data_IF_668141843163
#
_entry.id   IF_668141843163
#
_cell.length_a   1.000
_cell.length_b   1.000
_cell.length_c   1.000
_cell.angle_alpha   90.00
_cell.angle_beta   90.00
_cell.angle_gamma   90.00
#
_symmetry.space_group_name_H-M   'P 1'
#
loop_
_entity.id
_entity.type
_entity.pdbx_description
1 polymer ?
2 water ?
#
# COMPACT_ATOMS: atom_id res chain seq x y z
N UNK A 22 -3.10 26.18 -14.81
CA UNK A 22 -3.01 24.82 -14.29
C UNK A 22 -4.33 24.39 -13.67
N UNK A 23 -5.33 25.28 -13.76
CA UNK A 23 -6.66 24.95 -13.26
C UNK A 23 -7.40 24.01 -14.20
N UNK A 24 -6.94 23.88 -15.45
CA UNK A 24 -7.49 22.86 -16.33
C UNK A 24 -6.92 21.48 -16.02
N UNK A 25 -5.71 21.43 -15.46
CA UNK A 25 -5.15 20.16 -15.05
C UNK A 25 -5.92 19.59 -13.85
N UNK A 26 -6.38 20.46 -12.95
CA UNK A 26 -7.11 19.99 -11.78
C UNK A 26 -8.52 19.56 -12.15
N UNK A 27 -9.21 20.34 -12.97
CA UNK A 27 -10.56 19.99 -13.37
C UNK A 27 -10.61 18.70 -14.17
N UNK A 28 -9.47 18.26 -14.72
CA UNK A 28 -9.43 16.97 -15.41
C UNK A 28 -9.21 15.83 -14.43
N UNK A 29 -8.33 16.02 -13.45
CA UNK A 29 -8.14 14.99 -12.44
C UNK A 29 -9.41 14.76 -11.64
N UNK A 30 -10.19 15.81 -11.41
CA UNK A 30 -11.41 15.68 -10.62
C UNK A 30 -12.51 14.97 -11.40
N UNK A 31 -12.71 15.38 -12.66
CA UNK A 31 -13.65 14.68 -13.53
C UNK A 31 -13.30 13.19 -13.61
N UNK A 32 -12.00 12.87 -13.69
CA UNK A 32 -11.58 11.47 -13.68
C UNK A 32 -11.91 10.82 -12.35
N UNK A 33 -11.54 11.49 -11.25
CA UNK A 33 -11.82 10.94 -9.93
C UNK A 33 -13.31 10.74 -9.73
N UNK A 34 -14.12 11.64 -10.28
CA UNK A 34 -15.57 11.48 -10.15
C UNK A 34 -16.07 10.31 -10.98
N UNK A 35 -15.46 10.07 -12.15
CA UNK A 35 -15.86 8.93 -12.96
C UNK A 35 -15.50 7.61 -12.29
N UNK A 36 -14.35 7.56 -11.62
CA UNK A 36 -14.00 6.38 -10.82
C UNK A 36 -15.08 6.08 -9.80
N UNK A 37 -15.61 7.13 -9.15
CA UNK A 37 -16.61 6.94 -8.11
C UNK A 37 -17.93 6.49 -8.72
N UNK A 38 -18.23 6.93 -9.94
CA UNK A 38 -19.51 6.65 -10.56
C UNK A 38 -19.46 5.50 -11.55
N UNK A 39 -18.28 5.13 -12.03
CA UNK A 39 -18.17 4.13 -13.07
C UNK A 39 -18.49 4.76 -14.40
N UNK A 40 -19.77 4.75 -14.75
CA UNK A 40 -20.26 5.42 -15.95
C UNK A 40 -21.16 6.57 -15.53
N UNK A 41 -20.92 7.75 -16.09
CA UNK A 41 -21.74 8.92 -15.84
C UNK A 41 -21.99 9.63 -17.16
N UNK A 42 -22.95 10.55 -17.14
CA UNK A 42 -23.29 11.33 -18.33
C UNK A 42 -22.63 12.71 -18.26
N UNK A 43 -22.72 13.44 -19.37
CA UNK A 43 -22.31 14.83 -19.36
C UNK A 43 -23.02 15.59 -18.25
N UNK A 44 -24.35 15.43 -18.18
CA UNK A 44 -25.15 16.13 -17.17
C UNK A 44 -24.85 15.62 -15.78
N UNK A 45 -24.57 14.33 -15.62
CA UNK A 45 -24.19 13.80 -14.32
C UNK A 45 -22.88 14.43 -13.86
N UNK A 46 -21.88 14.47 -14.74
CA UNK A 46 -20.60 15.06 -14.39
C UNK A 46 -20.72 16.56 -14.12
N UNK A 47 -21.86 17.17 -14.46
CA UNK A 47 -22.16 18.52 -14.00
C UNK A 47 -22.71 18.52 -12.57
N UNK A 48 -23.71 17.67 -12.31
CA UNK A 48 -24.29 17.54 -10.99
C UNK A 48 -23.22 17.27 -9.94
N UNK A 49 -22.59 16.09 -10.00
CA UNK A 49 -21.39 15.84 -9.21
C UNK A 49 -20.32 16.86 -9.57
N UNK A 50 -19.40 17.10 -8.63
CA UNK A 50 -18.30 18.04 -8.83
C UNK A 50 -18.77 19.48 -9.07
N UNK A 51 -20.09 19.68 -9.19
CA UNK A 51 -20.72 21.00 -9.20
C UNK A 51 -20.12 21.92 -10.27
N UNK A 52 -20.04 21.40 -11.49
CA UNK A 52 -19.43 22.12 -12.61
C UNK A 52 -20.48 22.49 -13.65
N UNK A 53 -20.09 23.38 -14.55
CA UNK A 53 -20.95 23.81 -15.64
C UNK A 53 -20.97 22.77 -16.75
N UNK A 54 -22.12 22.61 -17.39
CA UNK A 54 -22.22 21.70 -18.52
C UNK A 54 -21.30 22.09 -19.67
N UNK A 55 -21.01 23.39 -19.81
CA UNK A 55 -20.10 23.84 -20.85
C UNK A 55 -18.67 23.43 -20.55
N UNK A 56 -18.30 23.43 -19.27
CA UNK A 56 -16.91 23.21 -18.87
C UNK A 56 -16.54 21.74 -18.71
N UNK A 57 -17.49 20.87 -18.36
CA UNK A 57 -17.18 19.44 -18.37
C UNK A 57 -17.24 18.90 -19.79
N UNK A 58 -18.06 19.51 -20.65
CA UNK A 58 -17.99 19.18 -22.06
C UNK A 58 -16.61 19.44 -22.63
N UNK A 59 -16.01 20.57 -22.24
CA UNK A 59 -14.64 20.86 -22.67
C UNK A 59 -13.62 20.00 -21.94
N UNK A 60 -13.95 19.47 -20.76
CA UNK A 60 -13.06 18.55 -20.06
C UNK A 60 -13.18 17.13 -20.59
N UNK A 61 -14.42 16.66 -20.81
CA UNK A 61 -14.62 15.37 -21.46
C UNK A 61 -13.87 15.33 -22.79
N UNK A 62 -13.97 16.42 -23.55
CA UNK A 62 -13.24 16.51 -24.82
C UNK A 62 -11.74 16.49 -24.61
N UNK A 63 -11.25 16.99 -23.47
CA UNK A 63 -9.83 16.91 -23.17
C UNK A 63 -9.43 15.47 -22.87
N UNK A 64 -10.26 14.75 -22.10
CA UNK A 64 -9.96 13.36 -21.79
C UNK A 64 -10.11 12.47 -23.02
N UNK A 65 -10.94 12.89 -23.98
CA UNK A 65 -11.16 12.09 -25.19
C UNK A 65 -9.97 12.18 -26.14
N UNK A 66 -9.31 13.36 -26.21
CA UNK A 66 -8.12 13.48 -27.04
C UNK A 66 -6.92 12.81 -26.41
N UNK A 67 -6.93 12.64 -25.08
CA UNK A 67 -5.92 11.87 -24.39
C UNK A 67 -6.22 10.37 -24.37
N UNK A 68 -7.30 9.96 -25.04
CA UNK A 68 -7.75 8.57 -25.06
C UNK A 68 -7.82 8.01 -23.64
N UNK A 69 -8.36 8.81 -22.71
CA UNK A 69 -8.46 8.38 -21.32
C UNK A 69 -9.87 7.98 -20.92
N UNK A 70 -10.85 8.20 -21.78
CA UNK A 70 -12.24 7.89 -21.49
C UNK A 70 -12.85 7.24 -22.72
N UNK A 71 -14.01 6.61 -22.54
CA UNK A 71 -14.65 5.86 -23.60
C UNK A 71 -16.14 5.76 -23.27
N UNK A 72 -16.91 5.30 -24.24
CA UNK A 72 -18.36 5.15 -24.02
C UNK A 72 -18.65 3.90 -23.21
N UNK A 73 -19.61 4.01 -22.30
CA UNK A 73 -20.12 2.84 -21.57
C UNK A 73 -21.19 2.13 -22.39
N UNK A 84 -29.05 10.14 -23.45
CA UNK A 84 -27.74 10.72 -23.11
C UNK A 84 -26.62 9.67 -23.12
N UNK A 85 -25.48 10.04 -23.69
CA UNK A 85 -24.32 9.16 -23.78
C UNK A 85 -23.54 9.16 -22.47
N UNK A 86 -23.19 7.97 -21.98
CA UNK A 86 -22.43 7.81 -20.75
C UNK A 86 -20.99 7.42 -21.06
N UNK A 87 -20.06 7.94 -20.27
CA UNK A 87 -18.65 7.68 -20.47
C UNK A 87 -18.07 7.06 -19.21
N UNK A 88 -17.07 6.20 -19.41
CA UNK A 88 -16.26 5.66 -18.33
C UNK A 88 -14.80 5.88 -18.69
N UNK A 89 -13.93 5.69 -17.72
CA UNK A 89 -12.51 5.72 -18.01
C UNK A 89 -12.14 4.62 -18.98
N UNK A 90 -11.06 4.83 -19.74
CA UNK A 90 -10.58 3.82 -20.66
C UNK A 90 -9.57 2.98 -19.90
N UNK A 91 -9.91 1.74 -19.53
CA UNK A 91 -8.95 0.90 -18.78
C UNK A 91 -7.59 0.78 -19.45
N UNK A 92 -7.55 0.79 -20.78
CA UNK A 92 -6.30 0.68 -21.52
C UNK A 92 -5.82 2.02 -22.05
N UNK A 93 -6.27 3.13 -21.44
CA UNK A 93 -5.79 4.45 -21.82
C UNK A 93 -4.43 4.81 -21.28
N UNK A 94 -3.98 4.13 -20.23
CA UNK A 94 -2.63 4.30 -19.73
C UNK A 94 -2.19 3.01 -19.03
N UNK A 95 -0.87 2.90 -18.82
CA UNK A 95 -0.29 1.76 -18.13
C UNK A 95 0.82 2.24 -17.21
N UNK A 96 1.07 1.46 -16.17
CA UNK A 96 2.19 1.71 -15.29
C UNK A 96 2.82 0.40 -14.83
N UNK A 97 4.12 0.43 -14.62
CA UNK A 97 4.83 -0.69 -14.04
C UNK A 97 5.15 -0.34 -12.60
N UNK A 98 4.84 -1.24 -11.69
CA UNK A 98 5.13 -1.01 -10.28
C UNK A 98 6.09 -2.02 -9.70
N UNK A 99 7.13 -1.55 -9.03
CA UNK A 99 8.10 -2.39 -8.37
C UNK A 99 7.91 -2.28 -6.87
N UNK A 100 7.91 -3.42 -6.20
CA UNK A 100 7.74 -3.48 -4.75
C UNK A 100 8.88 -4.31 -4.19
N UNK A 101 9.76 -3.67 -3.44
CA UNK A 101 10.85 -4.33 -2.76
C UNK A 101 10.50 -4.54 -1.29
N UNK A 102 10.95 -5.68 -0.76
CA UNK A 102 10.76 -6.05 0.64
C UNK A 102 11.86 -7.02 0.99
N UNK A 103 11.93 -7.42 2.27
CA UNK A 103 13.03 -8.25 2.73
C UNK A 103 13.02 -9.63 2.08
N UNK A 104 11.85 -10.16 1.72
CA UNK A 104 11.81 -11.48 1.08
C UNK A 104 11.00 -11.45 -0.21
N UNK A 105 11.01 -10.31 -0.92
CA UNK A 105 10.20 -10.22 -2.14
C UNK A 105 10.69 -9.10 -3.04
N UNK A 106 11.03 -9.43 -4.28
CA UNK A 106 11.18 -8.49 -5.38
C UNK A 106 10.02 -8.76 -6.32
N UNK A 107 9.18 -7.75 -6.56
CA UNK A 107 7.98 -7.93 -7.37
C UNK A 107 7.83 -6.79 -8.37
N UNK A 108 7.36 -7.12 -9.57
CA UNK A 108 7.23 -6.17 -10.68
C UNK A 108 5.94 -6.47 -11.42
N UNK A 109 5.08 -5.47 -11.58
CA UNK A 109 3.74 -5.70 -12.13
C UNK A 109 3.40 -4.64 -13.16
N UNK A 110 2.73 -5.08 -14.21
CA UNK A 110 2.14 -4.19 -15.22
C UNK A 110 0.69 -3.95 -14.85
N UNK A 111 0.32 -2.70 -14.63
CA UNK A 111 -1.01 -2.34 -14.17
C UNK A 111 -1.62 -1.36 -15.15
N UNK A 112 -2.94 -1.50 -15.40
CA UNK A 112 -3.58 -0.61 -16.35
C UNK A 112 -4.25 0.56 -15.61
N UNK A 113 -5.03 1.35 -16.35
CA UNK A 113 -5.60 2.58 -15.82
C UNK A 113 -6.72 2.31 -14.83
N UNK A 114 -7.37 1.14 -14.93
CA UNK A 114 -8.40 0.72 -13.99
C UNK A 114 -7.84 -0.07 -12.82
N UNK A 115 -6.52 -0.16 -12.68
CA UNK A 115 -5.94 -0.93 -11.62
C UNK A 115 -5.85 -2.43 -11.85
N UNK A 116 -6.30 -2.92 -13.02
CA UNK A 116 -6.10 -4.33 -13.35
C UNK A 116 -4.61 -4.63 -13.45
N UNK A 117 -4.21 -5.75 -12.86
CA UNK A 117 -2.85 -6.26 -12.99
C UNK A 117 -2.79 -7.14 -14.23
N UNK A 118 -2.06 -6.71 -15.25
CA UNK A 118 -1.99 -7.44 -16.51
C UNK A 118 -0.74 -8.33 -16.63
N UNK A 119 0.17 -8.26 -15.66
CA UNK A 119 1.41 -9.03 -15.71
C UNK A 119 2.17 -8.87 -14.40
N UNK A 120 2.93 -9.89 -14.00
CA UNK A 120 3.68 -9.84 -12.75
C UNK A 120 4.82 -10.84 -12.73
N UNK A 121 5.99 -10.39 -12.29
CA UNK A 121 7.14 -11.24 -11.98
C UNK A 121 7.50 -11.06 -10.50
N UNK A 122 7.33 -12.12 -9.71
CA UNK A 122 7.51 -12.09 -8.26
C UNK A 122 8.62 -13.04 -7.84
N UNK A 123 9.68 -12.51 -7.21
CA UNK A 123 10.81 -13.33 -6.77
C UNK A 123 10.77 -13.43 -5.24
N UNK A 124 10.47 -14.64 -4.74
CA UNK A 124 10.48 -14.91 -3.29
C UNK A 124 11.92 -15.22 -2.87
N UNK A 125 12.67 -14.17 -2.59
CA UNK A 125 14.09 -14.36 -2.31
C UNK A 125 14.53 -13.35 -1.27
N UNK A 126 15.54 -13.73 -0.50
CA UNK A 126 16.16 -12.76 0.38
C UNK A 126 16.70 -11.60 -0.43
N UNK A 127 16.21 -10.40 -0.14
CA UNK A 127 16.56 -9.20 -0.88
C UNK A 127 18.06 -9.05 -1.03
N UNK A 128 18.56 -9.18 -2.26
CA UNK A 128 20.00 -9.11 -2.52
C UNK A 128 20.49 -7.67 -2.45
N UNK A 129 21.80 -7.43 -2.61
CA UNK A 129 22.31 -6.04 -2.68
C UNK A 129 21.62 -5.24 -3.78
N UNK A 130 21.66 -3.91 -3.70
CA UNK A 130 20.97 -3.08 -4.70
C UNK A 130 21.47 -3.29 -6.12
N UNK A 131 22.75 -3.59 -6.31
CA UNK A 131 23.28 -3.76 -7.66
C UNK A 131 22.62 -4.92 -8.37
N UNK A 132 22.46 -6.05 -7.67
CA UNK A 132 21.82 -7.22 -8.27
C UNK A 132 20.34 -6.96 -8.55
N UNK A 133 19.67 -6.23 -7.65
CA UNK A 133 18.24 -5.99 -7.80
C UNK A 133 17.96 -5.14 -9.04
N UNK A 134 18.79 -4.13 -9.28
CA UNK A 134 18.64 -3.31 -10.49
C UNK A 134 18.62 -4.21 -11.72
N UNK A 135 19.56 -5.16 -11.79
CA UNK A 135 19.61 -6.09 -12.92
C UNK A 135 18.37 -6.98 -12.97
N UNK A 136 17.88 -7.43 -11.81
CA UNK A 136 16.69 -8.27 -11.79
C UNK A 136 15.48 -7.45 -12.24
N UNK A 137 15.32 -6.25 -11.70
CA UNK A 137 14.15 -5.44 -11.98
C UNK A 137 14.16 -4.95 -13.43
N UNK A 138 15.34 -4.60 -13.93
CA UNK A 138 15.46 -4.12 -15.31
C UNK A 138 15.00 -5.18 -16.31
N UNK A 139 15.40 -6.43 -16.11
CA UNK A 139 14.91 -7.50 -16.99
C UNK A 139 13.40 -7.66 -16.86
N UNK A 140 12.88 -7.58 -15.62
CA UNK A 140 11.45 -7.79 -15.40
C UNK A 140 10.62 -6.63 -15.90
N UNK A 141 11.16 -5.41 -15.83
CA UNK A 141 10.55 -4.28 -16.52
C UNK A 141 10.48 -4.54 -18.03
N UNK A 142 11.50 -5.24 -18.59
CA UNK A 142 11.47 -5.54 -20.01
C UNK A 142 10.39 -6.55 -20.34
N UNK A 143 10.15 -7.53 -19.45
CA UNK A 143 9.11 -8.50 -19.78
C UNK A 143 7.70 -7.88 -19.64
N UNK A 144 7.54 -6.83 -18.84
CA UNK A 144 6.22 -6.23 -18.65
C UNK A 144 5.88 -5.33 -19.83
N UNK A 145 6.79 -4.43 -20.20
CA UNK A 145 6.52 -3.56 -21.35
C UNK A 145 6.26 -4.39 -22.60
N UNK A 146 6.97 -5.51 -22.76
CA UNK A 146 6.78 -6.40 -23.91
C UNK A 146 5.46 -7.17 -23.87
N UNK A 147 4.69 -7.07 -22.80
CA UNK A 147 3.34 -7.60 -22.83
C UNK A 147 2.36 -6.69 -23.57
N UNK A 148 2.74 -5.45 -23.82
CA UNK A 148 1.88 -4.52 -24.54
C UNK A 148 2.17 -4.60 -26.04
N UNK A 149 1.13 -4.62 -26.87
CA UNK A 149 1.36 -4.57 -28.32
C UNK A 149 2.02 -3.25 -28.69
N UNK A 150 2.78 -3.30 -29.78
CA UNK A 150 3.47 -2.12 -30.31
C UNK A 150 2.60 -0.88 -30.27
N UNK A 151 1.37 -0.99 -30.78
CA UNK A 151 0.44 0.15 -30.84
C UNK A 151 -0.07 0.58 -29.47
N UNK A 152 0.38 -0.04 -28.38
CA UNK A 152 -0.05 0.33 -27.03
C UNK A 152 1.09 0.66 -26.08
N UNK A 153 2.33 0.30 -26.39
CA UNK A 153 3.42 0.56 -25.46
C UNK A 153 3.59 2.05 -25.19
N UNK A 154 3.12 2.90 -26.10
CA UNK A 154 3.21 4.34 -25.91
C UNK A 154 2.36 4.83 -24.76
N UNK A 155 1.36 4.05 -24.35
CA UNK A 155 0.54 4.46 -23.22
C UNK A 155 1.15 4.06 -21.88
N UNK A 156 2.40 3.59 -21.86
CA UNK A 156 3.06 3.18 -20.62
C UNK A 156 3.78 4.37 -20.02
N UNK A 157 3.31 4.84 -18.87
CA UNK A 157 3.78 6.10 -18.31
C UNK A 157 5.15 5.99 -17.62
N UNK A 158 5.54 4.83 -17.14
CA UNK A 158 6.80 4.70 -16.46
C UNK A 158 6.69 3.73 -15.31
N UNK A 159 7.66 3.81 -14.40
CA UNK A 159 7.87 2.83 -13.34
C UNK A 159 7.77 3.51 -11.98
N UNK A 160 7.05 2.89 -11.06
CA UNK A 160 7.05 3.30 -9.66
C UNK A 160 7.75 2.23 -8.81
N UNK A 161 8.55 2.70 -7.85
CA UNK A 161 9.25 1.81 -6.92
C UNK A 161 8.70 2.06 -5.51
N UNK A 162 8.32 0.98 -4.85
CA UNK A 162 7.77 1.04 -3.50
C UNK A 162 8.68 0.23 -2.60
N UNK A 163 9.10 0.81 -1.49
CA UNK A 163 9.98 0.08 -0.57
C UNK A 163 9.81 0.59 0.85
N UNK A 164 10.11 -0.24 1.85
CA UNK A 164 9.94 0.18 3.24
C UNK A 164 10.88 1.30 3.62
N UNK A 165 10.50 2.02 4.68
CA UNK A 165 11.44 2.94 5.34
C UNK A 165 12.65 2.18 5.84
N UNK A 166 13.83 2.78 5.69
CA UNK A 166 15.03 2.25 6.31
C UNK A 166 15.17 2.84 7.72
N UNK A 167 15.31 1.97 8.71
CA UNK A 167 15.42 2.46 10.08
C UNK A 167 16.76 3.10 10.37
N UNK A 168 17.78 2.84 9.55
CA UNK A 168 19.10 3.38 9.77
C UNK A 168 20.01 2.42 10.52
N UNK A 169 21.31 2.72 10.46
CA UNK A 169 22.32 1.80 10.96
C UNK A 169 22.17 1.54 12.46
N UNK A 170 21.94 2.59 13.24
CA UNK A 170 21.92 2.46 14.70
C UNK A 170 20.80 1.53 15.15
N UNK A 171 19.60 1.69 14.59
CA UNK A 171 18.49 0.84 14.96
C UNK A 171 18.62 -0.57 14.38
N UNK A 172 19.27 -0.70 13.23
CA UNK A 172 19.52 -2.03 12.66
C UNK A 172 20.44 -2.85 13.56
N UNK A 173 21.53 -2.24 14.03
CA UNK A 173 22.53 -2.94 14.81
C UNK A 173 22.10 -3.15 16.25
N UNK A 174 20.95 -2.58 16.63
CA UNK A 174 20.30 -2.81 17.92
C UNK A 174 19.26 -3.92 17.86
N UNK A 175 18.93 -4.42 16.67
CA UNK A 175 18.04 -5.56 16.52
C UNK A 175 16.70 -5.24 15.90
N UNK A 176 16.42 -3.98 15.58
CA UNK A 176 15.09 -3.59 15.14
C UNK A 176 14.85 -3.85 13.66
N UNK A 177 15.90 -4.01 12.86
CA UNK A 177 15.76 -4.21 11.43
C UNK A 177 16.77 -5.26 10.96
N UNK A 178 16.39 -6.14 10.04
CA UNK A 178 17.29 -7.23 9.64
C UNK A 178 18.54 -6.72 8.93
N UNK A 179 19.57 -7.55 8.99
CA UNK A 179 20.85 -7.26 8.33
C UNK A 179 20.71 -7.14 6.81
N UNK A 180 19.62 -7.66 6.24
CA UNK A 180 19.34 -7.52 4.81
C UNK A 180 19.46 -6.08 4.33
N UNK A 181 18.95 -5.14 5.12
CA UNK A 181 18.88 -3.74 4.74
C UNK A 181 20.20 -3.00 4.90
N UNK A 182 21.24 -3.67 5.43
CA UNK A 182 22.54 -3.01 5.59
C UNK A 182 23.09 -2.50 4.26
N UNK A 183 22.98 -3.29 3.20
CA UNK A 183 23.50 -2.87 1.91
C UNK A 183 22.62 -1.79 1.23
N UNK A 184 21.52 -1.40 1.87
CA UNK A 184 20.55 -0.49 1.29
C UNK A 184 20.47 0.88 1.96
N UNK A 185 21.22 1.11 3.04
CA UNK A 185 21.14 2.37 3.77
C UNK A 185 21.79 3.50 2.98
N UNK A 186 21.10 4.63 2.89
CA UNK A 186 21.56 5.79 2.12
C UNK A 186 21.80 5.43 0.65
N UNK A 187 20.95 4.55 0.12
CA UNK A 187 20.99 4.17 -1.29
C UNK A 187 19.62 4.50 -1.88
N UNK A 188 19.61 5.39 -2.87
CA UNK A 188 18.37 5.77 -3.53
C UNK A 188 18.16 4.82 -4.69
N UNK A 189 17.30 3.82 -4.49
CA UNK A 189 17.14 2.81 -5.52
C UNK A 189 16.40 3.36 -6.74
N UNK A 190 15.36 4.17 -6.51
CA UNK A 190 14.60 4.69 -7.63
C UNK A 190 15.46 5.51 -8.57
N UNK A 191 16.33 6.35 -8.02
CA UNK A 191 17.23 7.14 -8.84
C UNK A 191 18.24 6.25 -9.57
N UNK A 192 18.84 5.30 -8.85
CA UNK A 192 19.80 4.39 -9.49
C UNK A 192 19.14 3.56 -10.58
N UNK A 193 17.85 3.23 -10.43
CA UNK A 193 17.15 2.49 -11.46
C UNK A 193 16.84 3.38 -12.66
N UNK A 194 16.44 4.64 -12.42
CA UNK A 194 16.11 5.56 -13.49
C UNK A 194 17.27 5.85 -14.42
N UNK A 195 18.50 5.63 -13.96
CA UNK A 195 19.67 5.85 -14.80
C UNK A 195 20.07 4.62 -15.60
N UNK A 196 19.31 3.52 -15.50
CA UNK A 196 19.51 2.38 -16.39
C UNK A 196 18.29 2.08 -17.24
N UNK A 197 17.16 2.75 -17.03
CA UNK A 197 15.97 2.56 -17.85
C UNK A 197 15.59 3.90 -18.47
N UNK A 198 15.01 3.84 -19.67
CA UNK A 198 14.58 5.05 -20.34
C UNK A 198 13.26 5.57 -19.80
N UNK A 199 12.41 4.67 -19.31
CA UNK A 199 11.18 5.10 -18.67
C UNK A 199 11.51 5.97 -17.46
N UNK A 200 10.61 6.88 -17.08
CA UNK A 200 10.84 7.68 -15.87
C UNK A 200 10.42 6.91 -14.62
N UNK A 201 11.20 7.05 -13.54
CA UNK A 201 11.06 6.22 -12.35
C UNK A 201 10.67 7.10 -11.16
N UNK A 202 9.58 6.72 -10.49
CA UNK A 202 9.11 7.42 -9.29
C UNK A 202 9.24 6.50 -8.08
N UNK A 203 9.63 7.08 -6.96
CA UNK A 203 9.81 6.34 -5.71
C UNK A 203 8.78 6.74 -4.68
N UNK A 204 8.29 5.76 -3.94
CA UNK A 204 7.32 6.00 -2.88
C UNK A 204 7.56 4.98 -1.78
N UNK A 205 7.25 5.37 -0.55
CA UNK A 205 7.25 4.40 0.54
C UNK A 205 6.14 3.37 0.32
N UNK A 206 6.39 2.13 0.74
CA UNK A 206 5.45 1.07 0.35
C UNK A 206 4.16 1.12 1.12
N UNK A 207 4.16 1.66 2.34
CA UNK A 207 2.89 1.91 3.01
C UNK A 207 2.04 2.94 2.29
N UNK A 208 2.65 4.05 1.89
CA UNK A 208 1.91 5.04 1.10
C UNK A 208 1.41 4.43 -0.22
N UNK A 209 2.29 3.68 -0.90
CA UNK A 209 1.95 3.09 -2.20
C UNK A 209 0.73 2.19 -2.09
N UNK A 210 0.68 1.38 -1.03
CA UNK A 210 -0.49 0.52 -0.81
C UNK A 210 -1.73 1.34 -0.46
N UNK A 211 -1.57 2.42 0.29
CA UNK A 211 -2.70 3.30 0.54
C UNK A 211 -3.19 3.93 -0.75
N UNK A 212 -2.25 4.27 -1.63
CA UNK A 212 -2.58 4.89 -2.91
C UNK A 212 -3.39 3.92 -3.78
N UNK A 213 -3.01 2.65 -3.80
CA UNK A 213 -3.84 1.67 -4.49
C UNK A 213 -5.26 1.66 -3.93
N UNK A 214 -5.39 1.62 -2.59
CA UNK A 214 -6.72 1.59 -2.01
C UNK A 214 -7.47 2.89 -2.31
N UNK A 215 -6.77 4.02 -2.30
CA UNK A 215 -7.39 5.30 -2.60
C UNK A 215 -7.95 5.34 -4.02
N UNK A 216 -7.17 4.89 -5.01
CA UNK A 216 -7.57 5.02 -6.41
C UNK A 216 -8.56 3.93 -6.84
N UNK A 217 -8.28 2.66 -6.48
CA UNK A 217 -9.07 1.54 -6.98
C UNK A 217 -9.87 0.81 -5.91
N UNK A 218 -9.58 1.03 -4.64
CA UNK A 218 -10.29 0.31 -3.62
C UNK A 218 -11.30 1.18 -2.88
N UNK A 219 -11.25 1.14 -1.56
CA UNK A 219 -12.29 1.80 -0.76
C UNK A 219 -12.32 3.32 -0.98
N UNK A 220 -11.24 3.92 -1.47
CA UNK A 220 -11.16 5.34 -1.79
C UNK A 220 -12.04 5.80 -2.93
N UNK A 221 -12.63 4.88 -3.70
CA UNK A 221 -13.60 5.26 -4.71
C UNK A 221 -14.89 5.80 -4.10
N UNK A 222 -15.12 5.51 -2.82
CA UNK A 222 -16.33 5.91 -2.12
C UNK A 222 -16.00 6.60 -0.80
N UNK A 223 -14.74 6.89 -0.52
CA UNK A 223 -14.35 7.34 0.81
C UNK A 223 -13.01 8.08 0.73
N UNK A 224 -13.03 9.39 0.98
CA UNK A 224 -11.87 10.26 0.76
C UNK A 224 -10.96 10.38 1.97
N UNK A 225 -11.36 9.90 3.14
CA UNK A 225 -10.59 10.08 4.35
C UNK A 225 -10.49 8.76 5.09
N UNK A 226 -9.26 8.26 5.28
CA UNK A 226 -9.13 7.00 6.01
C UNK A 226 -7.68 6.78 6.44
N UNK A 227 -7.54 5.94 7.45
CA UNK A 227 -6.26 5.45 7.93
C UNK A 227 -6.07 4.05 7.37
N UNK A 228 -4.92 3.83 6.71
CA UNK A 228 -4.64 2.57 6.03
C UNK A 228 -3.58 1.80 6.81
N UNK A 229 -3.93 0.59 7.27
CA UNK A 229 -2.99 -0.24 8.01
C UNK A 229 -2.63 -1.46 7.18
N UNK A 230 -1.34 -1.75 7.07
CA UNK A 230 -0.88 -2.90 6.30
C UNK A 230 0.07 -3.72 7.14
N UNK A 231 -0.33 -4.96 7.43
CA UNK A 231 0.48 -5.90 8.19
C UNK A 231 1.36 -6.66 7.20
N UNK A 232 2.60 -6.21 7.00
CA UNK A 232 3.55 -6.97 6.21
C UNK A 232 4.64 -7.55 7.09
N UNK A 233 5.73 -8.10 6.46
CA UNK A 233 6.93 -8.48 7.23
C UNK A 233 7.21 -7.43 8.31
N UNK A 234 7.12 -6.17 7.91
CA UNK A 234 7.01 -5.05 8.82
C UNK A 234 5.62 -4.46 8.64
N UNK A 235 5.06 -3.92 9.72
CA UNK A 235 3.82 -3.17 9.58
C UNK A 235 4.10 -1.84 8.88
N UNK A 236 3.14 -1.38 8.08
CA UNK A 236 3.23 -0.07 7.46
C UNK A 236 1.86 0.57 7.31
N UNK A 237 1.84 1.74 6.70
CA UNK A 237 0.56 2.42 6.59
C UNK A 237 0.62 3.69 5.76
N UNK A 238 -0.54 4.33 5.69
CA UNK A 238 -0.67 5.60 4.99
C UNK A 238 -1.92 6.31 5.46
N UNK A 239 -1.98 7.60 5.14
CA UNK A 239 -3.02 8.49 5.64
C UNK A 239 -3.67 9.20 4.46
N UNK A 240 -4.96 8.93 4.24
CA UNK A 240 -5.74 9.60 3.22
C UNK A 240 -6.50 10.75 3.86
N UNK A 241 -6.25 11.97 3.35
CA UNK A 241 -6.96 13.16 3.76
C UNK A 241 -7.47 13.87 2.52
N UNK A 242 -8.78 14.08 2.46
CA UNK A 242 -9.37 14.86 1.38
C UNK A 242 -9.03 14.25 0.03
N UNK A 243 -8.99 12.92 0.00
CA UNK A 243 -8.75 12.20 -1.22
C UNK A 243 -7.31 12.12 -1.67
N UNK A 244 -6.35 12.56 -0.85
CA UNK A 244 -4.95 12.58 -1.24
C UNK A 244 -4.12 11.93 -0.15
N UNK A 245 -3.10 11.18 -0.55
CA UNK A 245 -2.25 10.51 0.41
C UNK A 245 -1.32 11.52 1.07
N UNK A 246 -1.37 11.59 2.40
CA UNK A 246 -0.47 12.47 3.15
C UNK A 246 0.95 11.93 3.07
N UNK A 247 1.86 12.73 2.53
CA UNK A 247 3.23 12.24 2.39
C UNK A 247 4.17 12.82 3.43
N UNK A 248 3.99 14.08 3.82
CA UNK A 248 4.81 14.71 4.84
C UNK A 248 5.86 15.62 4.25
N UNK A 249 6.50 16.40 5.13
CA UNK A 249 7.53 17.34 4.66
C UNK A 249 8.70 16.58 4.04
N UNK A 250 9.06 15.46 4.63
CA UNK A 250 10.22 14.69 4.17
C UNK A 250 9.82 13.31 3.66
N UNK A 251 8.57 13.14 3.23
CA UNK A 251 8.11 11.84 2.78
C UNK A 251 7.88 10.80 3.86
N UNK A 252 7.81 11.21 5.13
CA UNK A 252 7.78 10.26 6.24
C UNK A 252 6.46 10.24 7.01
N UNK A 253 5.42 10.90 6.50
CA UNK A 253 4.13 10.79 7.18
C UNK A 253 3.59 9.37 7.07
N UNK A 254 2.68 9.06 7.97
CA UNK A 254 2.10 7.72 8.02
C UNK A 254 3.02 6.63 8.52
N UNK A 255 4.12 6.98 9.22
CA UNK A 255 5.09 5.99 9.69
C UNK A 255 4.53 5.21 10.88
N UNK A 256 3.49 4.42 10.60
CA UNK A 256 2.80 3.57 11.57
C UNK A 256 3.79 2.75 12.41
N UNK A 257 4.87 2.25 11.78
CA UNK A 257 5.76 1.31 12.44
C UNK A 257 6.44 1.90 13.66
N UNK A 258 6.55 3.23 13.74
CA UNK A 258 7.40 3.86 14.74
C UNK A 258 6.63 4.35 15.96
N UNK A 259 5.33 4.10 16.05
CA UNK A 259 4.53 4.66 17.15
C UNK A 259 4.91 3.96 18.45
N UNK A 260 5.17 4.68 19.55
CA UNK A 260 5.55 4.00 20.81
C UNK A 260 4.44 3.10 21.30
N UNK A 261 4.83 1.88 21.71
CA UNK A 261 3.93 0.93 22.36
C UNK A 261 4.69 0.33 23.54
N UNK A 262 3.95 -0.35 24.41
CA UNK A 262 4.60 -1.04 25.50
C UNK A 262 5.33 -2.28 24.99
N UNK A 263 6.44 -2.68 25.64
CA UNK A 263 7.11 -3.94 25.28
C UNK A 263 6.15 -5.13 25.35
N UNK A 264 6.32 -6.04 24.40
CA UNK A 264 5.53 -7.27 24.35
C UNK A 264 5.68 -8.09 25.63
N UNK A 265 4.59 -8.75 26.02
CA UNK A 265 4.65 -9.75 27.08
C UNK A 265 4.56 -11.17 26.54
N UNK A 266 4.75 -11.35 25.23
CA UNK A 266 4.83 -12.69 24.67
C UNK A 266 6.11 -13.37 25.11
N UNK A 267 6.03 -14.66 25.39
CA UNK A 267 7.21 -15.41 25.80
C UNK A 267 8.31 -15.32 24.76
N UNK A 268 7.95 -15.23 23.47
CA UNK A 268 8.92 -15.16 22.38
C UNK A 268 9.50 -13.78 22.18
N UNK A 269 9.02 -12.79 22.88
CA UNK A 269 9.64 -11.50 22.59
C UNK A 269 10.98 -11.41 23.32
N UNK A 270 11.93 -10.66 22.78
CA UNK A 270 13.18 -10.43 23.50
C UNK A 270 12.91 -9.63 24.76
N UNK A 271 13.88 -9.48 25.65
CA UNK A 271 13.72 -8.54 26.76
C UNK A 271 13.52 -7.14 26.24
N UNK A 272 12.88 -6.26 27.00
CA UNK A 272 12.71 -4.88 26.57
C UNK A 272 14.02 -4.09 26.63
N UNK A 273 14.13 -3.10 25.72
CA UNK A 273 15.27 -2.20 25.65
C UNK A 273 15.07 -0.98 26.50
N UNK A 274 13.86 -0.77 26.99
CA UNK A 274 13.52 0.34 27.84
C UNK A 274 12.03 0.29 28.08
N UNK A 275 11.50 1.37 28.65
CA UNK A 275 10.04 1.42 28.92
C UNK A 275 9.18 1.43 27.67
N UNK A 276 9.67 1.90 26.55
CA UNK A 276 8.86 1.94 25.35
C UNK A 276 9.48 1.06 24.25
N UNK A 277 8.61 0.44 23.47
CA UNK A 277 8.98 -0.25 22.24
C UNK A 277 8.33 0.53 21.07
N UNK A 278 8.36 -0.05 19.87
CA UNK A 278 7.69 0.53 18.72
C UNK A 278 6.73 -0.50 18.14
N UNK A 279 5.69 0.01 17.47
CA UNK A 279 4.61 -0.84 16.97
C UNK A 279 5.15 -1.93 16.07
N UNK A 280 6.21 -1.60 15.34
CA UNK A 280 6.90 -2.55 14.47
C UNK A 280 7.24 -3.84 15.20
N UNK A 281 7.74 -3.76 16.44
CA UNK A 281 8.18 -4.96 17.14
C UNK A 281 7.03 -5.93 17.42
N UNK A 282 5.80 -5.47 17.43
CA UNK A 282 4.71 -6.29 17.93
C UNK A 282 3.64 -6.62 16.90
N UNK A 283 3.33 -5.70 15.98
CA UNK A 283 2.20 -5.87 15.07
C UNK A 283 2.65 -6.16 13.63
N UNK A 284 3.82 -6.77 13.47
CA UNK A 284 4.33 -7.13 12.16
C UNK A 284 4.32 -8.65 12.03
N UNK A 285 4.25 -9.14 10.78
CA UNK A 285 4.28 -10.58 10.59
C UNK A 285 5.59 -11.19 11.07
N UNK A 286 6.66 -10.39 11.14
CA UNK A 286 7.92 -10.90 11.64
C UNK A 286 7.78 -11.35 13.08
N UNK A 287 7.09 -10.54 13.91
CA UNK A 287 6.77 -10.94 15.27
C UNK A 287 5.97 -12.23 15.29
N UNK A 288 5.05 -12.41 14.33
CA UNK A 288 4.32 -13.67 14.24
C UNK A 288 5.26 -14.81 13.92
N UNK A 289 6.18 -14.61 12.97
CA UNK A 289 7.14 -15.66 12.66
C UNK A 289 8.02 -15.95 13.87
N UNK A 290 8.46 -14.90 14.56
CA UNK A 290 9.25 -15.09 15.78
C UNK A 290 8.47 -15.91 16.80
N UNK A 291 7.17 -15.63 16.96
CA UNK A 291 6.39 -16.36 17.94
C UNK A 291 6.15 -17.80 17.48
N UNK A 292 5.96 -18.02 16.18
CA UNK A 292 5.74 -19.38 15.69
C UNK A 292 6.97 -20.25 15.92
N UNK A 293 8.16 -19.71 15.62
CA UNK A 293 9.40 -20.43 15.91
C UNK A 293 9.53 -20.75 17.39
N UNK A 294 8.94 -19.91 18.26
CA UNK A 294 9.05 -20.15 19.69
C UNK A 294 8.33 -21.41 20.10
N UNK A 295 7.27 -21.79 19.40
CA UNK A 295 6.56 -23.03 19.66
C UNK A 295 7.01 -24.17 18.75
N UNK A 296 8.27 -24.16 18.32
CA UNK A 296 8.86 -25.31 17.66
C UNK A 296 8.63 -25.42 16.16
N UNK A 297 7.86 -24.51 15.57
CA UNK A 297 7.57 -24.54 14.14
C UNK A 297 8.78 -24.06 13.33
N UNK A 298 8.94 -24.62 12.14
CA UNK A 298 9.93 -24.11 11.20
C UNK A 298 9.22 -23.23 10.18
N UNK A 299 9.75 -22.01 9.99
CA UNK A 299 9.17 -21.03 9.09
C UNK A 299 10.28 -20.41 8.26
N UNK A 300 10.44 -20.85 7.02
CA UNK A 300 11.48 -20.31 6.16
C UNK A 300 10.94 -19.64 4.91
N UNK A 301 9.84 -20.11 4.38
CA UNK A 301 9.16 -19.48 3.26
C UNK A 301 7.86 -18.84 3.73
N UNK A 302 7.23 -18.09 2.84
CA UNK A 302 5.88 -17.60 3.13
C UNK A 302 4.89 -18.76 3.16
N UNK A 303 5.18 -19.84 2.42
CA UNK A 303 4.30 -21.00 2.42
C UNK A 303 4.33 -21.75 3.75
N UNK A 304 5.49 -21.79 4.41
CA UNK A 304 5.52 -22.24 5.80
C UNK A 304 4.59 -21.39 6.66
N UNK A 305 4.67 -20.07 6.52
CA UNK A 305 3.85 -19.18 7.34
C UNK A 305 2.37 -19.43 7.10
N UNK A 306 1.97 -19.60 5.84
CA UNK A 306 0.56 -19.82 5.55
C UNK A 306 0.08 -21.16 6.08
N UNK A 307 0.91 -22.19 5.96
CA UNK A 307 0.54 -23.51 6.46
C UNK A 307 0.26 -23.46 7.96
N UNK A 308 1.10 -22.75 8.71
CA UNK A 308 0.88 -22.62 10.16
C UNK A 308 -0.44 -21.95 10.46
N UNK A 309 -0.74 -20.83 9.78
CA UNK A 309 -1.99 -20.10 9.99
C UNK A 309 -3.18 -20.99 9.67
N UNK A 310 -3.09 -21.79 8.59
CA UNK A 310 -4.20 -22.66 8.20
C UNK A 310 -4.39 -23.83 9.16
N UNK A 311 -3.38 -24.18 9.96
CA UNK A 311 -3.54 -25.22 10.97
C UNK A 311 -4.27 -24.74 12.22
N UNK A 312 -4.61 -23.45 12.30
CA UNK A 312 -5.33 -22.95 13.46
C UNK A 312 -4.55 -23.04 14.75
N UNK A 313 -3.22 -22.93 14.68
CA UNK A 313 -2.40 -23.10 15.86
C UNK A 313 -2.72 -22.02 16.89
N UNK A 314 -2.84 -22.39 18.16
CA UNK A 314 -3.04 -21.36 19.20
C UNK A 314 -1.95 -20.30 19.21
N UNK A 315 -0.74 -20.62 18.74
CA UNK A 315 0.32 -19.60 18.70
C UNK A 315 -0.04 -18.43 17.80
N UNK A 316 -0.87 -18.66 16.78
CA UNK A 316 -1.29 -17.53 15.94
C UNK A 316 -2.25 -16.64 16.71
N UNK A 317 -3.20 -17.24 17.45
CA UNK A 317 -4.15 -16.48 18.24
C UNK A 317 -3.46 -15.69 19.34
N UNK A 318 -2.46 -16.29 19.99
CA UNK A 318 -1.68 -15.54 20.96
C UNK A 318 -1.05 -14.31 20.32
N UNK A 319 -0.44 -14.47 19.15
CA UNK A 319 0.17 -13.32 18.50
C UNK A 319 -0.89 -12.29 18.10
N UNK A 320 -2.06 -12.75 17.64
CA UNK A 320 -3.11 -11.82 17.26
C UNK A 320 -3.52 -10.96 18.47
N UNK A 321 -3.75 -11.60 19.62
CA UNK A 321 -4.10 -10.88 20.83
C UNK A 321 -3.02 -9.86 21.18
N UNK A 322 -1.75 -10.28 21.14
CA UNK A 322 -0.68 -9.33 21.43
C UNK A 322 -0.61 -8.22 20.38
N UNK A 323 -0.82 -8.58 19.10
CA UNK A 323 -0.80 -7.58 18.05
C UNK A 323 -1.84 -6.51 18.31
N UNK A 324 -3.09 -6.94 18.50
CA UNK A 324 -4.19 -6.01 18.74
C UNK A 324 -3.92 -5.19 19.99
N UNK A 325 -3.41 -5.82 21.05
CA UNK A 325 -3.11 -5.11 22.27
C UNK A 325 -2.16 -3.95 22.03
N UNK A 326 -1.31 -4.05 21.02
CA UNK A 326 -0.46 -2.91 20.69
C UNK A 326 -1.16 -1.96 19.72
N UNK A 327 -1.95 -2.50 18.80
CA UNK A 327 -2.39 -1.74 17.64
C UNK A 327 -3.59 -0.86 17.96
N UNK A 328 -4.50 -1.33 18.81
CA UNK A 328 -5.64 -0.50 19.18
C UNK A 328 -5.23 0.82 19.82
N UNK A 329 -4.38 0.85 20.85
CA UNK A 329 -3.95 2.18 21.36
C UNK A 329 -3.19 2.98 20.32
N UNK A 330 -2.31 2.34 19.54
CA UNK A 330 -1.57 3.07 18.51
C UNK A 330 -2.51 3.70 17.49
N UNK A 331 -3.51 2.93 17.05
CA UNK A 331 -4.50 3.46 16.13
C UNK A 331 -5.31 4.61 16.78
N UNK A 332 -5.77 4.45 18.02
CA UNK A 332 -6.44 5.56 18.70
C UNK A 332 -5.62 6.85 18.63
N UNK A 333 -4.32 6.75 18.95
CA UNK A 333 -3.43 7.91 18.80
C UNK A 333 -3.54 8.51 17.40
N UNK A 334 -3.50 7.65 16.36
CA UNK A 334 -3.54 8.14 14.99
C UNK A 334 -4.85 8.87 14.74
N UNK A 335 -5.96 8.27 15.18
CA UNK A 335 -7.27 8.87 14.99
C UNK A 335 -7.40 10.20 15.72
N UNK A 336 -6.74 10.33 16.87
CA UNK A 336 -6.72 11.63 17.54
C UNK A 336 -6.10 12.69 16.64
N UNK A 337 -5.04 12.34 15.92
CA UNK A 337 -4.38 13.32 15.08
C UNK A 337 -5.24 13.65 13.87
N UNK A 338 -5.77 12.62 13.19
CA UNK A 338 -6.28 12.74 11.82
C UNK A 338 -7.78 12.96 11.75
N UNK A 339 -8.57 12.30 12.61
CA UNK A 339 -10.03 12.40 12.62
C UNK A 339 -10.63 11.89 11.30
N UNK A 340 -10.31 10.63 10.96
CA UNK A 340 -10.95 10.01 9.82
C UNK A 340 -12.00 9.02 10.28
N UNK A 341 -13.10 8.84 9.54
CA UNK A 341 -14.16 7.94 10.01
C UNK A 341 -13.99 6.48 9.65
N UNK A 342 -12.99 6.13 8.84
CA UNK A 342 -12.81 4.77 8.37
C UNK A 342 -11.36 4.36 8.57
N UNK A 343 -11.15 3.10 8.93
CA UNK A 343 -9.84 2.49 8.99
C UNK A 343 -9.86 1.26 8.08
N UNK A 344 -8.86 1.16 7.22
CA UNK A 344 -8.72 0.03 6.30
C UNK A 344 -7.55 -0.81 6.79
N UNK A 345 -7.77 -2.12 6.90
CA UNK A 345 -6.74 -3.06 7.33
C UNK A 345 -6.52 -4.11 6.25
N UNK A 346 -5.26 -4.31 5.86
CA UNK A 346 -4.89 -5.33 4.89
C UNK A 346 -3.61 -6.01 5.38
N UNK A 347 -3.22 -7.11 4.73
CA UNK A 347 -2.05 -7.83 5.19
C UNK A 347 -1.36 -8.56 4.05
N UNK A 348 -0.08 -8.85 4.27
CA UNK A 348 0.78 -9.54 3.32
C UNK A 348 0.45 -11.02 3.21
N UNK A 349 -0.27 -11.57 4.17
CA UNK A 349 -0.57 -12.98 4.25
C UNK A 349 -1.97 -13.11 4.81
N UNK A 350 -2.74 -14.04 4.27
CA UNK A 350 -4.08 -14.23 4.78
C UNK A 350 -4.30 -15.64 5.30
N UNK A 351 -4.91 -16.46 4.45
CA UNK A 351 -5.33 -17.81 4.81
C UNK A 351 -6.24 -17.81 6.04
N UNK A 352 -6.95 -16.70 6.26
CA UNK A 352 -7.78 -16.51 7.43
C UNK A 352 -7.22 -15.51 8.41
N UNK A 353 -5.91 -15.23 8.32
CA UNK A 353 -5.28 -14.34 9.31
C UNK A 353 -5.94 -12.98 9.35
N UNK A 354 -6.29 -12.42 8.18
CA UNK A 354 -6.76 -11.05 8.12
C UNK A 354 -8.15 -10.89 8.74
N UNK A 355 -9.08 -11.77 8.40
CA UNK A 355 -10.38 -11.75 9.05
C UNK A 355 -10.26 -11.90 10.56
N UNK A 356 -9.33 -12.73 11.02
CA UNK A 356 -9.14 -12.91 12.45
C UNK A 356 -8.61 -11.64 13.11
N UNK A 357 -7.65 -10.96 12.44
CA UNK A 357 -7.14 -9.69 12.95
C UNK A 357 -8.23 -8.64 12.98
N UNK A 358 -9.08 -8.62 11.95
CA UNK A 358 -10.11 -7.58 11.86
C UNK A 358 -11.16 -7.76 12.95
N UNK A 359 -11.58 -9.00 13.19
CA UNK A 359 -12.55 -9.25 14.25
C UNK A 359 -12.03 -8.81 15.60
N UNK A 360 -10.79 -9.17 15.93
CA UNK A 360 -10.26 -8.87 17.26
C UNK A 360 -10.01 -7.37 17.41
N UNK A 361 -9.50 -6.72 16.37
CA UNK A 361 -9.26 -5.28 16.45
C UNK A 361 -10.57 -4.52 16.53
N UNK A 362 -11.58 -4.95 15.79
CA UNK A 362 -12.88 -4.31 15.89
C UNK A 362 -13.46 -4.45 17.30
N UNK A 363 -13.35 -5.65 17.88
CA UNK A 363 -13.82 -5.86 19.25
C UNK A 363 -13.09 -4.95 20.23
N UNK A 364 -11.79 -4.76 20.05
CA UNK A 364 -11.02 -3.91 20.96
C UNK A 364 -11.40 -2.44 20.80
N UNK A 365 -11.78 -2.02 19.61
CA UNK A 365 -12.24 -0.65 19.43
C UNK A 365 -13.61 -0.46 20.07
N UNK A 366 -14.51 -1.42 19.87
CA UNK A 366 -15.86 -1.30 20.43
C UNK A 366 -15.81 -1.29 21.96
N UNK A 367 -14.91 -2.09 22.55
CA UNK A 367 -14.84 -2.17 24.02
C UNK A 367 -14.20 -0.95 24.67
N UNK A 368 -13.45 -0.16 23.91
CA UNK A 368 -12.86 1.08 24.41
C UNK A 368 -13.47 2.32 23.77
N UNK A 369 -14.57 2.16 23.05
CA UNK A 369 -15.27 3.28 22.42
C UNK A 369 -15.78 4.32 23.43
N UNK A 370 -16.35 3.94 24.59
CA UNK A 370 -16.76 4.96 25.57
C UNK A 370 -15.65 5.91 26.00
N UNK A 371 -14.40 5.48 25.91
CA UNK A 371 -13.26 6.31 26.30
C UNK A 371 -12.69 7.12 25.13
N UNK A 372 -13.33 7.09 23.97
CA UNK A 372 -12.89 7.86 22.81
C UNK A 372 -14.01 8.81 22.38
N UNK A 373 -13.62 9.87 21.69
CA UNK A 373 -14.62 10.85 21.27
C UNK A 373 -15.33 10.46 19.98
N UNK A 374 -14.65 9.76 19.09
CA UNK A 374 -15.31 9.08 18.00
C UNK A 374 -14.66 7.73 17.77
N UNK A 375 -15.40 6.82 17.12
CA UNK A 375 -14.87 5.49 16.79
C UNK A 375 -15.16 5.16 15.33
N UNK A 376 -14.16 4.77 14.55
CA UNK A 376 -14.35 4.60 13.11
C UNK A 376 -14.88 3.21 12.74
N UNK A 377 -15.33 3.11 11.49
CA UNK A 377 -15.62 1.84 10.86
C UNK A 377 -14.32 1.19 10.40
N UNK A 378 -14.23 -0.13 10.55
CA UNK A 378 -13.05 -0.89 10.17
C UNK A 378 -13.42 -1.76 8.98
N UNK A 379 -12.67 -1.62 7.87
CA UNK A 379 -12.98 -2.39 6.68
C UNK A 379 -11.73 -3.17 6.25
N UNK A 380 -11.96 -4.29 5.59
CA UNK A 380 -10.88 -5.08 5.04
C UNK A 380 -10.39 -4.46 3.74
N UNK A 381 -9.07 -4.34 3.59
CA UNK A 381 -8.47 -3.82 2.37
C UNK A 381 -8.78 -4.68 1.16
N UNK A 382 -8.53 -4.10 -0.01
CA UNK A 382 -8.95 -4.72 -1.26
C UNK A 382 -7.87 -5.54 -1.97
N UNK A 383 -6.59 -5.24 -1.75
CA UNK A 383 -5.58 -5.71 -2.69
C UNK A 383 -4.56 -6.69 -2.10
N UNK A 384 -4.45 -6.80 -0.78
CA UNK A 384 -3.62 -7.84 -0.19
C UNK A 384 -2.16 -7.67 -0.55
N UNK A 385 -1.50 -8.80 -0.83
CA UNK A 385 -0.07 -8.79 -1.13
C UNK A 385 0.26 -7.95 -2.35
N UNK A 386 -0.71 -7.71 -3.24
CA UNK A 386 -0.52 -6.98 -4.47
C UNK A 386 -0.64 -5.47 -4.31
N UNK A 387 -0.85 -4.95 -3.10
CA UNK A 387 -1.22 -3.55 -2.94
C UNK A 387 -0.06 -2.62 -3.26
N UNK A 388 1.12 -2.88 -2.69
CA UNK A 388 2.24 -1.99 -2.90
C UNK A 388 2.66 -1.90 -4.36
N UNK A 389 2.61 -3.02 -5.08
CA UNK A 389 2.99 -2.99 -6.49
C UNK A 389 1.97 -2.23 -7.32
N UNK A 390 0.69 -2.40 -7.01
CA UNK A 390 -0.36 -1.68 -7.72
C UNK A 390 -0.25 -0.18 -7.45
N UNK A 391 0.01 0.19 -6.20
CA UNK A 391 0.18 1.61 -5.88
C UNK A 391 1.44 2.18 -6.46
N UNK A 392 2.53 1.40 -6.46
CA UNK A 392 3.75 1.84 -7.13
C UNK A 392 3.50 2.10 -8.61
N UNK A 393 2.72 1.23 -9.25
CA UNK A 393 2.40 1.41 -10.67
C UNK A 393 1.54 2.66 -10.93
N UNK A 394 0.80 3.12 -9.92
CA UNK A 394 -0.11 4.25 -10.13
C UNK A 394 0.64 5.57 -10.29
N UNK A 395 1.69 5.78 -9.49
CA UNK A 395 2.54 6.96 -9.54
C UNK A 395 2.84 7.41 -10.97
N UNK A 396 3.42 6.58 -11.83
CA UNK A 396 3.72 7.06 -13.19
C UNK A 396 2.49 7.51 -13.96
N UNK A 397 1.34 6.88 -13.75
CA UNK A 397 0.17 7.18 -14.57
C UNK A 397 -0.49 8.50 -14.20
N UNK A 398 -0.20 9.06 -13.02
CA UNK A 398 -0.87 10.27 -12.60
C UNK A 398 0.09 11.41 -12.29
N UNK A 399 0.90 11.79 -13.27
CA UNK A 399 1.85 12.88 -13.12
C UNK A 399 2.35 13.24 -14.51
#
# INVERSE_FOLDING_TARGET
MAHHHHHHMRSPHIGQGSNSANVRRYNERLLLKTLRRAGSASKADLARLANMTGTAVGSIIASLADAKLIEFAGRTEGQRGQPASLIRLDPRGAFGIGVHLDRMRIETALVNFAGDVLGRRSHDTLLPPPAEVIEIVRHDIDAMQALLPAHERARLAGVGVAQPYNLGAWMRELGLAPDTFRAWEDVDFASDLGRTVSLPVFGENDGNAAAIAELFYGYGRQCDDFVYLFIGPAIGGGIAIDGDCLRGVTGNAGDIAMIPVLPSRLASAPPPRGPWDILLARASLHALVRHLRHHGETVESRADLEACIARGLPAVTEWIDDCVDALAPALRAVLCVVDAPVVVLDADTDAGLLDALTSRLRAALVATAPEARGTPTLVRGTFGADAGAIGAATLPMYFNFSPRAGILRGARIESQEVNHVAI
#
